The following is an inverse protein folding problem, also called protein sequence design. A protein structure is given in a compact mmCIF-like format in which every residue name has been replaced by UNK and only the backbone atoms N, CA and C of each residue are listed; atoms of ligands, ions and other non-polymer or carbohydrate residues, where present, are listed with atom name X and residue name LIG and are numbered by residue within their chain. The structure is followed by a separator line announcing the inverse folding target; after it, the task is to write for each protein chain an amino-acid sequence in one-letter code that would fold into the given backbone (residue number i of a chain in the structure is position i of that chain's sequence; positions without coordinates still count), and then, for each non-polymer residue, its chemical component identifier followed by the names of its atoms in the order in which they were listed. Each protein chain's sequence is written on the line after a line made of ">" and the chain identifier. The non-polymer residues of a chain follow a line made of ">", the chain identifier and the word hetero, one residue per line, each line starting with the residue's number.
data_IF_574863924085
#
_entry.id   IF_574863924085
#
_cell.length_a   1.000
_cell.length_b   1.000
_cell.length_c   1.000
_cell.angle_alpha   90.00
_cell.angle_beta   90.00
_cell.angle_gamma   90.00
#
_symmetry.space_group_name_H-M   'P 1'
#
loop_
_entity.id
_entity.type
_entity.pdbx_description
1 polymer ?
#
# COMPACT_ATOMS: atom_id res chain seq x y z
N UNK A 1 13.66 -22.86 11.25
CA UNK A 1 13.86 -21.35 11.19
C UNK A 1 14.82 -21.06 10.10
N UNK A 2 13.90 -20.26 9.35
CA UNK A 2 14.77 -19.63 7.83
C UNK A 2 15.33 -18.38 8.79
N UNK A 3 16.28 -18.51 8.99
CA UNK A 3 17.41 -17.13 8.71
C UNK A 3 17.02 -16.06 7.60
N UNK A 4 16.73 -15.22 7.67
CA UNK A 4 17.29 -14.59 6.26
C UNK A 4 18.70 -14.01 6.52
N UNK A 5 19.51 -14.35 5.40
CA UNK A 5 20.88 -14.56 5.23
C UNK A 5 21.37 -12.78 4.87
N UNK A 6 22.06 -11.89 6.06
CA UNK A 6 21.90 -11.12 5.66
C UNK A 6 23.58 -10.44 4.65
N UNK A 7 23.73 -11.46 4.04
CA UNK A 7 24.98 -11.16 3.40
C UNK A 7 24.52 -11.40 1.39
N UNK A 8 22.99 -11.28 1.46
CA UNK A 8 22.75 -10.94 -0.27
C UNK A 8 22.67 -9.71 -0.74
N UNK A 9 23.23 -9.45 -1.79
CA UNK A 9 22.53 -7.67 -2.13
C UNK A 9 21.57 -7.61 -1.82
N UNK A 10 20.77 -6.60 -2.28
CA UNK A 10 19.75 -6.12 -1.87
C UNK A 10 18.71 -6.57 -2.81
N UNK A 11 19.26 -6.55 -4.07
CA UNK A 11 19.02 -6.87 -5.57
C UNK A 11 18.40 -8.20 -5.39
N UNK A 12 18.31 -9.34 -4.80
CA UNK A 12 18.01 -10.75 -4.48
C UNK A 12 17.24 -10.91 -3.66
N UNK A 13 16.56 -10.20 -3.06
CA UNK A 13 15.28 -10.17 -2.31
C UNK A 13 14.47 -10.46 -2.47
N UNK A 14 13.68 -11.98 -2.74
CA UNK A 14 12.64 -12.03 -3.00
C UNK A 14 11.38 -11.65 -1.82
N UNK A 15 10.44 -11.21 -2.18
CA UNK A 15 9.31 -11.04 -0.98
C UNK A 15 8.74 -12.13 -0.82
N UNK A 16 8.69 -13.10 0.56
CA UNK A 16 7.68 -13.98 0.83
C UNK A 16 6.26 -13.96 1.59
N UNK A 17 5.19 -13.76 1.01
CA UNK A 17 3.83 -13.36 1.30
C UNK A 17 3.65 -13.91 3.22
N UNK A 18 3.03 -13.34 4.16
CA UNK A 18 3.58 -13.41 5.57
C UNK A 18 4.59 -12.65 6.29
N UNK A 19 5.90 -12.66 5.55
CA UNK A 19 6.98 -12.51 6.02
C UNK A 19 7.17 -10.80 6.11
N UNK A 20 7.74 -10.51 7.30
CA UNK A 20 7.84 -9.13 7.65
C UNK A 20 8.85 -8.19 7.39
N UNK A 21 9.04 -7.30 6.95
CA UNK A 21 10.24 -6.54 6.22
C UNK A 21 10.22 -5.06 6.78
N UNK A 22 11.78 -4.43 6.75
CA UNK A 22 11.65 -2.81 6.97
C UNK A 22 11.53 -2.73 5.88
N UNK A 23 10.94 -0.61 6.09
CA UNK A 23 10.75 0.74 5.15
C UNK A 23 12.30 0.25 4.15
N UNK A 24 13.50 0.08 5.25
CA UNK A 24 15.02 -0.43 4.49
C UNK A 24 15.03 -1.35 3.19
N UNK A 25 14.30 -2.49 3.98
CA UNK A 25 14.43 -3.70 3.60
C UNK A 25 13.36 -3.55 1.96
N UNK A 26 11.90 -2.84 1.83
CA UNK A 26 11.26 -2.26 1.45
C UNK A 26 11.60 -1.62 -0.07
N UNK A 27 12.85 -0.56 0.74
CA UNK A 27 13.33 0.51 -0.08
C UNK A 27 14.73 0.16 -0.97
N UNK A 28 15.53 -0.58 -0.33
CA UNK A 28 16.50 -1.09 -1.41
C UNK A 28 16.11 -2.13 -2.32
N UNK A 29 15.13 -3.03 -2.27
CA UNK A 29 14.89 -3.29 -3.36
C UNK A 29 13.76 -2.75 -4.29
N UNK A 30 12.68 -2.28 -4.53
CA UNK A 30 11.84 -1.52 -4.63
C UNK A 30 12.06 -0.27 -5.69
N UNK A 31 13.22 0.64 -4.79
CA UNK A 31 13.24 2.26 -4.74
C UNK A 31 12.16 2.63 -4.11
N UNK A 32 11.90 4.37 -4.66
CA UNK A 32 11.08 5.15 -4.01
C UNK A 32 11.16 5.73 -2.93
N UNK A 33 10.26 6.34 -2.27
CA UNK A 33 10.72 7.02 -1.07
C UNK A 33 10.04 6.44 0.03
N UNK A 34 10.93 6.40 1.32
CA UNK A 34 10.41 5.39 2.67
C UNK A 34 9.44 5.98 3.55
N UNK A 35 8.66 7.10 2.92
CA UNK A 35 7.82 7.75 4.32
C UNK A 35 5.86 7.43 3.66
N UNK A 36 6.09 7.14 2.18
CA UNK A 36 4.60 7.53 1.50
C UNK A 36 4.11 5.98 1.75
N UNK A 37 2.54 6.40 1.79
CA UNK A 37 1.78 4.58 1.64
C UNK A 37 1.65 4.31 -0.03
N UNK A 38 2.10 5.29 -1.05
CA UNK A 38 2.68 4.71 -2.02
C UNK A 38 4.13 5.06 -2.54
N UNK A 39 4.52 4.37 -2.11
CA UNK A 39 6.40 4.70 -2.87
C UNK A 39 6.43 4.54 -4.35
N UNK A 40 6.89 6.09 -5.01
CA UNK A 40 7.14 6.45 -5.94
C UNK A 40 8.52 6.61 -6.57
N UNK A 41 9.33 5.89 -7.54
CA UNK A 41 9.71 6.20 -8.54
C UNK A 41 10.04 6.14 -9.96
N UNK A 42 10.84 7.26 -10.66
CA UNK A 42 10.67 7.69 -11.94
C UNK A 42 8.82 7.65 -12.39
N UNK A 43 8.18 8.59 -11.89
CA UNK A 43 6.91 8.56 -12.15
C UNK A 43 5.83 7.51 -12.23
N UNK A 44 6.33 5.77 -11.47
CA UNK A 44 5.46 4.90 -10.98
C UNK A 44 5.43 4.70 -9.32
N UNK A 45 4.39 4.02 -9.24
CA UNK A 45 4.32 3.61 -8.09
C UNK A 45 4.88 2.42 -7.68
N UNK A 46 5.70 1.82 -6.96
CA UNK A 46 6.18 0.69 -7.08
C UNK A 46 5.75 -0.31 -5.81
N UNK A 47 5.19 0.18 -5.04
CA UNK A 47 4.60 -0.55 -4.01
C UNK A 47 3.38 -0.23 -3.70
N UNK A 48 2.49 -0.75 -2.60
CA UNK A 48 1.55 -0.25 -1.21
C UNK A 48 2.29 -0.67 0.13
N UNK A 49 2.55 0.54 0.98
CA UNK A 49 2.61 0.61 2.22
C UNK A 49 1.74 0.93 3.32
N UNK A 50 0.44 0.20 3.58
CA UNK A 50 -0.11 0.45 4.20
C UNK A 50 -0.52 0.08 5.65
N UNK A 51 -0.77 1.39 6.47
CA UNK A 51 -0.59 0.99 8.11
C UNK A 51 -2.65 1.27 8.42
N UNK A 52 -2.76 0.00 9.08
CA UNK A 52 -4.29 -0.43 9.56
C UNK A 52 -4.91 0.59 10.40
N UNK A 53 -3.94 1.28 10.93
CA UNK A 53 -5.01 2.88 11.62
C UNK A 53 -5.52 3.35 11.18
N UNK A 54 -4.68 3.57 9.48
CA UNK A 54 -5.18 4.73 8.90
C UNK A 54 -6.01 4.05 7.62
N UNK A 55 -5.68 2.79 7.28
CA UNK A 55 -6.48 1.84 6.40
C UNK A 55 -6.85 0.75 7.01
N UNK A 56 -8.02 0.43 7.91
CA UNK A 56 -8.46 -0.57 8.43
C UNK A 56 -8.62 -2.06 8.07
N UNK A 57 -8.93 -1.75 6.69
CA UNK A 57 -9.12 -2.89 6.17
C UNK A 57 -8.69 -3.30 4.41
N UNK A 58 -7.11 -2.57 4.49
CA UNK A 58 -6.25 -2.73 4.08
C UNK A 58 -5.97 -4.27 4.31
N UNK A 59 -5.22 -4.89 2.74
CA UNK A 59 -4.87 -4.13 1.85
C UNK A 59 -6.02 -4.05 0.59
N UNK A 60 -7.41 -4.52 0.83
CA UNK A 60 -8.25 -4.58 -0.42
C UNK A 60 -9.11 -3.47 -0.30
N UNK A 61 -9.12 -2.72 0.63
CA UNK A 61 -9.41 -1.43 0.77
C UNK A 61 -8.73 -0.41 1.28
N UNK A 62 -8.26 0.89 0.84
CA UNK A 62 -7.84 2.63 1.05
C UNK A 62 -8.03 3.35 1.12
N UNK A 63 -8.47 3.75 1.78
CA UNK A 63 -8.96 5.52 2.28
C UNK A 63 -7.97 6.12 1.60
N UNK A 64 -8.62 7.46 0.94
CA UNK A 64 -7.99 8.58 0.11
C UNK A 64 -8.75 9.72 0.90
N UNK A 65 -7.77 10.54 1.51
CA UNK A 65 -7.82 11.78 2.36
C UNK A 65 -7.98 13.11 1.44
N UNK A 66 -8.54 14.03 1.61
CA UNK A 66 -8.66 15.01 1.02
C UNK A 66 -7.65 16.03 0.68
N UNK A 67 -6.58 15.09 0.11
CA UNK A 67 -5.16 15.92 0.08
C UNK A 67 -5.03 15.78 -0.77
N UNK A 68 -4.04 16.95 -2.26
CA UNK A 68 -3.85 17.05 -3.26
C UNK A 68 -2.82 15.76 -3.85
N UNK A 69 -1.55 15.49 -3.13
CA UNK A 69 -0.53 14.03 -2.93
C UNK A 69 -1.02 13.13 -3.09
N UNK A 70 -2.02 13.00 -2.11
CA UNK A 70 -2.95 11.25 -1.82
C UNK A 70 -3.65 10.83 -3.21
N UNK A 71 -4.77 12.38 -3.14
CA UNK A 71 -5.07 12.12 -4.86
C UNK A 71 -4.47 11.72 -5.71
N UNK A 72 -3.18 12.79 -6.07
CA UNK A 72 -2.54 12.56 -7.18
C UNK A 72 -1.97 11.18 -7.33
N UNK A 73 -1.11 10.53 -6.51
CA UNK A 73 -0.82 9.12 -5.82
C UNK A 73 -1.77 8.18 -6.18
N UNK A 74 -2.92 8.29 -5.76
CA UNK A 74 -4.08 7.69 -5.88
C UNK A 74 -4.37 6.95 -7.44
N UNK A 75 -4.81 8.32 -8.05
CA UNK A 75 -5.05 8.26 -9.84
C UNK A 75 -3.88 8.00 -10.49
N UNK A 76 -2.76 8.18 -9.96
CA UNK A 76 -1.26 7.48 -10.42
C UNK A 76 -0.94 6.02 -10.53
N UNK A 77 -1.52 5.18 -9.61
CA UNK A 77 -1.45 4.08 -9.69
C UNK A 77 -2.60 3.43 -9.82
N UNK A 78 -4.25 3.94 -10.19
CA UNK A 78 -5.18 3.88 -10.74
C UNK A 78 -4.53 3.81 -12.40
N UNK A 79 -3.89 4.73 -13.11
CA UNK A 79 -3.78 4.87 -14.65
C UNK A 79 -2.61 3.71 -14.79
N UNK A 80 -1.56 3.49 -13.80
CA UNK A 80 -0.77 2.46 -14.42
C UNK A 80 -1.16 0.97 -14.87
N UNK A 81 -2.32 0.80 -13.85
CA UNK A 81 -3.42 -0.40 -14.18
C UNK A 81 -2.28 -1.91 -14.10
N UNK A 82 -0.98 -1.85 -13.28
CA UNK A 82 -0.37 -3.04 -13.29
C UNK A 82 -0.60 -3.00 -11.37
N UNK A 83 -0.62 -4.55 -11.12
CA UNK A 83 -0.37 -5.27 -9.80
C UNK A 83 1.39 -4.90 -9.39
N UNK A 84 0.64 -3.80 -8.39
CA UNK A 84 2.05 -3.88 -7.06
C UNK A 84 2.04 -4.60 -6.04
N UNK A 85 3.23 -5.04 -5.34
CA UNK A 85 3.63 -5.83 -4.30
C UNK A 85 3.07 -4.96 -3.00
N UNK A 86 2.01 -5.24 -2.35
CA UNK A 86 1.58 -4.50 -1.14
C UNK A 86 1.82 -4.98 0.90
N UNK A 87 2.63 -4.48 1.25
CA UNK A 87 3.06 -4.49 2.45
C UNK A 87 1.70 -4.12 3.30
N UNK A 88 1.59 -4.65 4.53
CA UNK A 88 0.14 -4.21 5.63
C UNK A 88 1.22 -4.07 6.64
N UNK A 89 0.83 -3.08 7.40
CA UNK A 89 1.75 -2.72 9.26
C UNK A 89 0.71 -3.07 10.27
N UNK A 90 0.76 -3.90 11.13
CA UNK A 90 -0.46 -4.44 12.25
C UNK A 90 0.16 -3.68 13.63
N UNK A 91 0.21 -2.69 13.64
CA UNK A 91 1.01 -2.20 14.97
C UNK A 91 2.18 -2.49 15.66
N UNK A 92 2.93 -3.61 14.71
CA UNK A 92 4.80 -3.88 15.07
C UNK A 92 5.22 -2.95 14.37
N UNK A 93 6.30 -2.64 14.30
CA UNK A 93 7.51 -1.70 13.46
C UNK A 93 7.74 -1.99 12.22
N UNK A 94 6.60 -3.63 11.56
CA UNK A 94 7.19 -4.48 10.35
C UNK A 94 6.36 -3.98 9.57
N UNK A 95 6.56 -4.12 8.43
CA UNK A 95 5.61 -4.47 7.45
C UNK A 95 5.60 -6.00 6.78
N UNK A 96 4.17 -6.36 6.73
CA UNK A 96 4.18 -7.52 6.01
C UNK A 96 3.84 -7.61 5.28
N UNK A 97 4.65 -8.48 3.85
CA UNK A 97 3.90 -8.42 2.75
C UNK A 97 2.79 -9.45 2.20
N UNK A 98 1.99 -9.08 1.70
CA UNK A 98 0.23 -9.31 1.37
C UNK A 98 0.74 -10.25 0.05
N UNK A 99 1.39 -10.02 -1.06
CA UNK A 99 1.41 -10.39 -2.46
C UNK A 99 1.27 -9.40 -3.36
N UNK A 100 0.73 -9.37 -4.58
CA UNK A 100 0.45 -8.18 -5.30
C UNK A 100 -1.09 -7.86 -5.62
N UNK A 101 -1.19 -7.07 -5.68
CA UNK A 101 -2.67 -6.20 -5.88
C UNK A 101 -2.69 -5.37 -7.21
N UNK A 102 -3.80 -5.46 -7.62
CA UNK A 102 -4.22 -4.51 -8.92
C UNK A 102 -5.03 -3.57 -8.40
N UNK A 103 -5.51 -2.34 -9.25
CA UNK A 103 -6.50 -1.53 -8.72
C UNK A 103 -7.44 -2.11 -9.35
N UNK A 104 -8.32 -2.55 -8.67
CA UNK A 104 -10.14 -3.20 -9.34
C UNK A 104 -11.12 -1.80 -9.35
N UNK A 105 -10.96 -0.74 -8.42
CA UNK A 105 -11.96 0.31 -8.88
C UNK A 105 -11.34 1.28 -7.56
N UNK A 106 -11.72 2.61 -8.04
CA UNK A 106 -11.67 4.21 -7.49
C UNK A 106 -13.14 4.97 -7.22
N UNK A 107 -13.85 5.08 -6.30
CA UNK A 107 -14.89 5.20 -5.57
C UNK A 107 -15.06 6.23 -5.31
N UNK A 108 -15.81 7.19 -5.75
CA UNK A 108 -16.03 8.47 -5.38
C UNK A 108 -17.76 8.10 -4.96
N UNK A 109 -18.42 6.96 -4.72
CA UNK A 109 -19.83 6.88 -4.27
C UNK A 109 -20.29 7.59 -3.19
N UNK A 110 -21.39 8.18 -2.25
CA UNK A 110 -21.18 9.75 -0.98
C UNK A 110 -21.52 8.56 -0.27
N UNK A 111 -22.26 7.75 -0.56
CA UNK A 111 -22.78 6.35 0.46
C UNK A 111 -21.47 5.56 1.41
N UNK A 112 -20.94 4.87 -0.10
CA UNK A 112 -19.66 4.28 1.09
C UNK A 112 -18.48 5.20 1.19
N UNK A 113 -18.16 6.57 0.61
CA UNK A 113 -17.36 7.37 1.70
C UNK A 113 -18.28 7.48 3.25
N UNK A 114 -19.45 8.09 2.74
CA UNK A 114 -20.02 8.29 4.35
C UNK A 114 -20.26 6.92 5.55
N UNK A 115 -20.23 5.32 4.86
CA UNK A 115 -19.65 4.66 5.81
C UNK A 115 -18.44 4.56 5.99
N UNK A 116 -17.54 5.01 4.95
CA UNK A 116 -15.92 4.51 6.05
C UNK A 116 -15.49 5.67 6.26
N UNK A 117 -16.31 6.74 6.23
CA UNK A 117 -15.70 7.79 7.16
C UNK A 117 -16.76 7.65 8.37
N UNK A 118 -17.90 6.99 8.77
CA UNK A 118 -18.09 6.71 9.87
C UNK A 118 -17.45 5.26 10.52
N UNK A 119 -17.12 4.72 9.81
CA UNK A 119 -16.09 3.40 10.11
C UNK A 119 -14.49 3.98 10.90
N UNK A 120 -13.95 4.43 10.17
CA UNK A 120 -12.96 5.03 10.38
C UNK A 120 -12.58 6.39 11.26
N UNK A 121 -13.88 6.78 11.66
CA UNK A 121 -14.24 8.22 12.36
C UNK A 121 -13.44 9.69 12.23
N UNK A 122 -13.53 9.23 10.74
CA UNK A 122 -12.67 10.67 9.88
C UNK A 122 -13.99 11.01 8.83
N UNK A 123 -13.49 12.40 8.82
CA UNK A 123 -14.81 12.96 7.75
C UNK A 123 -13.89 13.25 7.00
N UNK A 124 -12.59 13.59 6.65
CA UNK A 124 -11.39 13.56 5.26
C UNK A 124 -11.29 12.56 4.25
N UNK A 125 -12.12 11.92 4.11
CA UNK A 125 -12.05 10.60 3.30
C UNK A 125 -13.15 11.43 2.30
N UNK A 126 -12.29 10.98 0.65
CA UNK A 126 -13.00 11.58 -0.54
C UNK A 126 -13.63 10.69 -1.34
N UNK A 127 -12.74 9.31 -1.61
CA UNK A 127 -12.49 8.42 -1.97
C UNK A 127 -12.26 6.66 -1.78
N UNK A 128 -12.65 5.82 -1.93
CA UNK A 128 -12.27 5.26 -1.72
C UNK A 128 -11.21 3.45 -2.78
N UNK A 129 -10.00 3.46 -2.91
CA UNK A 129 -9.17 2.49 -3.67
C UNK A 129 -9.44 1.10 -3.40
N UNK A 130 -10.15 0.42 -3.87
CA UNK A 130 -10.38 -1.19 -3.99
C UNK A 130 -8.92 -1.74 -4.48
N UNK A 131 -8.63 -2.29 -3.85
CA UNK A 131 -7.43 -3.47 -4.82
C UNK A 131 -7.79 -5.15 -4.53
N UNK A 132 -7.77 -5.88 -5.26
CA UNK A 132 -7.55 -6.68 -5.63
C UNK A 132 -6.40 -7.68 -5.98
N UNK A 133 -6.11 -8.67 -4.91
CA UNK A 133 -5.04 -9.61 -4.95
C UNK A 133 -4.70 -10.49 -6.12
N UNK A 134 -3.63 -10.38 -6.76
CA UNK A 134 -3.61 -11.49 -8.09
C UNK A 134 -3.85 -12.63 -7.69
N UNK A 135 -4.32 -13.53 -8.44
CA UNK A 135 -4.32 -15.17 -8.49
C UNK A 135 -2.92 -15.72 -8.72
#
# INVERSE_FOLDING_TARGET
>A
MSIINLDKPASEITFEIGKPYTREQIHQVLGGDKSSYLPQRHKKIVCGCFNLERNPQAPEIILIENKTKVIEKAQLLLSQNEAIPVFVKRLSSNWVYQGYYHVQNYSQNQEEIAQMQAFSFRDNIIAVLHLQKTS
#
